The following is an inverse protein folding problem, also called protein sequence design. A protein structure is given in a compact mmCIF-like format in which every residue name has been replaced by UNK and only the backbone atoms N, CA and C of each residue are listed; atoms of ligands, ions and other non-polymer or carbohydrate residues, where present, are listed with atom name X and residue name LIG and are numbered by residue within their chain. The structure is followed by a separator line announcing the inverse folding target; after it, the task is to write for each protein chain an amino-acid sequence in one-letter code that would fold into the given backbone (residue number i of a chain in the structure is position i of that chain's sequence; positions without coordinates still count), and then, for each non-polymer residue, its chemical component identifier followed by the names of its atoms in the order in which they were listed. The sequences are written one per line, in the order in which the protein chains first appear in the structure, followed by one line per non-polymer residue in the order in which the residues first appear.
data_IF_593521330239
#
_entry.id   IF_593521330239
#
_cell.length_a   1.000
_cell.length_b   1.000
_cell.length_c   1.000
_cell.angle_alpha   90.00
_cell.angle_beta   90.00
_cell.angle_gamma   90.00
#
_symmetry.space_group_name_H-M   'P 1'
#
loop_
_entity.id
_entity.type
_entity.pdbx_description
1 polymer ?
#
# COMPACT_ATOMS: atom_id res chain seq x y z
N UNK A 1 78.12 -1.10 8.22
CA UNK A 1 76.88 -2.04 7.53
C UNK A 1 76.00 -0.70 7.30
N UNK A 2 75.34 -0.84 5.97
CA UNK A 2 75.02 0.20 5.36
C UNK A 2 73.38 -0.15 4.87
N UNK A 3 72.76 -0.38 5.80
CA UNK A 3 71.48 -0.98 5.15
C UNK A 3 70.79 0.10 3.68
N UNK A 4 70.41 -0.18 2.96
CA UNK A 4 69.85 0.56 1.94
C UNK A 4 68.14 0.48 2.04
N UNK A 5 68.12 2.04 2.59
CA UNK A 5 66.58 2.31 2.91
C UNK A 5 65.45 2.23 1.25
N UNK A 6 66.47 1.90 0.36
CA UNK A 6 65.74 1.54 -1.34
C UNK A 6 64.73 0.29 -1.26
N UNK A 7 64.81 -0.85 -0.37
CA UNK A 7 63.92 -1.46 -0.35
C UNK A 7 62.32 -1.88 0.12
N UNK A 8 62.21 -0.81 1.15
CA UNK A 8 61.26 -0.85 2.11
C UNK A 8 60.19 0.39 1.24
N UNK A 9 60.57 0.86 0.31
CA UNK A 9 59.84 1.82 -0.26
C UNK A 9 58.65 1.19 -1.29
N UNK A 10 59.49 -0.19 -2.03
CA UNK A 10 58.44 -0.79 -3.09
C UNK A 10 57.88 -1.58 -2.44
N UNK A 11 57.67 -2.10 -1.37
CA UNK A 11 56.78 -3.20 -0.77
C UNK A 11 55.43 -2.37 -0.16
N UNK A 12 55.80 -0.95 0.22
CA UNK A 12 54.19 -0.07 0.63
C UNK A 12 53.08 0.24 -0.87
N UNK A 13 54.12 0.27 -2.15
CA UNK A 13 53.64 0.78 -3.09
C UNK A 13 52.60 -0.48 -3.65
N UNK A 14 52.84 -1.54 -3.50
CA UNK A 14 52.06 -2.72 -4.05
C UNK A 14 51.14 -3.02 -3.24
N UNK A 15 50.34 -2.24 -1.65
CA UNK A 15 48.76 -2.25 -1.23
C UNK A 15 47.93 -1.18 -1.50
N UNK A 16 48.13 -0.12 -2.76
CA UNK A 16 47.23 0.10 -2.85
C UNK A 16 46.23 0.08 -4.15
N UNK A 17 44.77 -0.52 -3.77
CA UNK A 17 44.15 -0.62 -3.78
C UNK A 17 43.81 -1.29 -5.35
N UNK A 18 42.98 -2.51 -4.73
CA UNK A 18 42.36 -3.08 -5.33
C UNK A 18 40.57 -3.27 -4.93
N UNK A 19 40.48 -1.56 -4.98
CA UNK A 19 39.12 -1.50 -4.91
C UNK A 19 38.85 -1.67 -6.04
N UNK A 20 37.97 -3.34 -5.87
CA UNK A 20 36.90 -4.04 -7.06
C UNK A 20 36.36 -3.24 -7.42
N UNK A 21 35.27 -2.52 -7.78
CA UNK A 21 34.26 -2.13 -8.25
C UNK A 21 33.42 -2.99 -8.75
N UNK A 22 32.83 -4.03 -7.20
CA UNK A 22 31.82 -4.55 -7.84
C UNK A 22 31.28 -4.26 -8.89
N UNK A 23 30.98 -5.04 -9.75
CA UNK A 23 30.01 -4.33 -11.40
C UNK A 23 28.45 -4.73 -10.72
N UNK A 24 27.99 -3.59 -11.13
CA UNK A 24 26.42 -3.41 -10.70
C UNK A 24 25.37 -4.82 -11.04
N UNK A 25 24.93 -5.33 -10.69
CA UNK A 25 24.64 -6.34 -10.73
C UNK A 25 23.19 -6.15 -11.86
N UNK A 26 22.21 -5.10 -11.97
CA UNK A 26 21.64 -4.58 -12.88
C UNK A 26 21.84 -4.31 -13.55
N UNK A 27 23.10 -3.58 -14.12
CA UNK A 27 23.57 -2.98 -14.99
C UNK A 27 23.02 -3.32 -16.72
N UNK A 28 22.61 -4.75 -17.07
CA UNK A 28 21.63 -5.31 -18.14
C UNK A 28 20.51 -4.77 -17.97
N UNK A 29 19.78 -4.80 -17.16
CA UNK A 29 18.03 -4.42 -16.77
C UNK A 29 18.35 -3.17 -16.84
N UNK A 30 19.26 -2.10 -16.24
CA UNK A 30 18.72 -0.99 -16.22
C UNK A 30 19.46 -0.25 -17.93
N UNK A 31 19.85 -0.67 -18.53
CA UNK A 31 20.14 -0.65 -20.03
C UNK A 31 19.20 -1.02 -20.97
N UNK A 32 17.94 -2.49 -20.56
CA UNK A 32 16.73 -2.89 -21.22
C UNK A 32 15.69 -1.68 -20.53
N UNK A 33 15.38 -0.84 -19.67
CA UNK A 33 14.99 0.23 -19.27
C UNK A 33 14.94 1.45 -19.82
N UNK A 34 16.03 1.60 -20.03
CA UNK A 34 16.48 2.43 -20.88
C UNK A 34 16.03 2.61 -22.64
N UNK A 35 16.19 1.56 -22.73
CA UNK A 35 15.78 1.20 -23.95
C UNK A 35 14.29 1.67 -24.01
N UNK A 36 13.44 0.97 -23.37
CA UNK A 36 12.00 0.83 -23.31
C UNK A 36 11.47 2.44 -23.16
N UNK A 37 12.01 3.23 -21.99
CA UNK A 37 11.67 4.52 -21.92
C UNK A 37 11.90 4.99 -23.07
N UNK A 38 13.25 5.54 -23.82
CA UNK A 38 13.48 6.01 -25.21
C UNK A 38 12.52 5.42 -26.46
N UNK A 39 12.05 4.25 -26.33
CA UNK A 39 11.32 3.72 -27.30
C UNK A 39 9.66 4.75 -27.15
N UNK A 40 9.23 4.45 -25.67
CA UNK A 40 7.45 5.33 -25.41
C UNK A 40 7.83 6.80 -25.33
N UNK A 41 9.03 7.33 -25.42
CA UNK A 41 9.11 8.41 -25.70
C UNK A 41 8.90 9.13 -27.32
N UNK A 42 9.35 8.20 -28.22
CA UNK A 42 9.55 7.91 -30.02
C UNK A 42 7.89 7.93 -30.16
N UNK A 43 7.72 6.74 -29.55
CA UNK A 43 5.68 6.82 -29.33
C UNK A 43 5.24 7.90 -29.46
N UNK A 44 5.43 8.80 -28.04
CA UNK A 44 4.67 9.81 -27.88
C UNK A 44 5.04 10.98 -28.74
N UNK A 45 6.46 11.13 -29.17
CA UNK A 45 6.22 12.02 -30.60
C UNK A 45 5.73 11.83 -31.93
N UNK A 46 5.11 10.73 -32.17
CA UNK A 46 4.49 10.49 -33.06
C UNK A 46 3.35 11.72 -33.35
N UNK A 47 3.12 12.38 -34.52
CA UNK A 47 2.27 13.65 -34.69
C UNK A 47 1.56 13.12 -36.42
N UNK A 48 0.66 13.27 -36.01
CA UNK A 48 -1.03 13.12 -35.84
C UNK A 48 -0.75 11.64 -34.66
N UNK A 49 -1.12 12.15 -33.60
CA UNK A 49 -1.32 10.91 -32.63
C UNK A 49 -2.37 9.79 -33.21
N UNK A 50 -1.85 8.51 -33.57
CA UNK A 50 -2.97 7.81 -34.29
C UNK A 50 -3.05 6.43 -33.24
N UNK A 51 -4.54 6.38 -33.02
CA UNK A 51 -5.04 5.22 -32.41
C UNK A 51 -5.57 4.29 -33.12
N UNK A 52 -5.75 2.99 -32.91
CA UNK A 52 -6.45 1.42 -33.72
C UNK A 52 -7.52 1.90 -33.80
N UNK A 53 -7.95 2.08 -35.13
CA UNK A 53 -9.12 2.32 -35.64
C UNK A 53 -9.79 3.90 -36.31
N UNK A 54 -9.36 4.61 -35.79
CA UNK A 54 -9.16 5.97 -36.46
C UNK A 54 -9.24 6.14 -37.52
N UNK A 55 -8.64 5.00 -38.35
CA UNK A 55 -8.43 5.63 -40.23
C UNK A 55 -9.99 5.16 -40.58
N UNK A 56 -10.89 4.82 -39.60
CA UNK A 56 -12.70 4.62 -39.65
C UNK A 56 -13.20 5.56 -39.44
N UNK A 57 -12.54 6.53 -39.00
CA UNK A 57 -13.24 8.07 -38.47
C UNK A 57 -13.01 9.18 -39.72
N UNK A 58 -14.27 10.24 -39.75
CA UNK A 58 -14.19 11.22 -40.03
C UNK A 58 -13.41 12.07 -40.07
N UNK A 59 -11.77 12.05 -40.53
CA UNK A 59 -11.04 12.97 -39.79
C UNK A 59 -11.06 14.60 -40.57
N UNK A 60 -10.45 15.24 -39.61
CA UNK A 60 -10.75 17.09 -40.21
C UNK A 60 -9.47 17.16 -40.95
N UNK A 61 -9.60 18.00 -41.85
CA UNK A 61 -8.88 18.20 -42.87
C UNK A 61 -7.52 18.92 -42.70
N UNK A 62 -6.88 19.21 -41.32
CA UNK A 62 -5.70 18.85 -40.58
C UNK A 62 -5.49 18.79 -39.68
N UNK A 63 -4.40 18.32 -38.83
CA UNK A 63 -3.90 17.99 -36.97
C UNK A 63 -3.73 19.08 -36.39
N UNK A 64 -4.53 19.65 -35.82
CA UNK A 64 -4.67 20.43 -34.19
C UNK A 64 -3.73 20.07 -33.26
N UNK A 65 -2.86 20.40 -32.36
CA UNK A 65 -2.21 20.09 -31.45
C UNK A 65 -2.38 20.70 -30.37
N UNK A 66 -3.33 20.59 -29.56
CA UNK A 66 -2.86 21.28 -28.11
C UNK A 66 -1.58 21.66 -27.25
N UNK A 67 -1.24 22.50 -26.46
CA UNK A 67 -0.28 22.74 -25.35
C UNK A 67 -1.23 22.58 -24.20
N UNK A 68 -2.34 21.75 -23.95
CA UNK A 68 -3.03 22.13 -22.21
C UNK A 68 -3.14 20.64 -22.15
N UNK A 69 -1.91 19.90 -21.66
CA UNK A 69 -1.59 18.51 -21.17
C UNK A 69 -0.47 18.55 -20.32
N UNK A 70 -0.87 17.49 -19.52
CA UNK A 70 0.54 16.81 -18.40
C UNK A 70 0.96 15.30 -18.15
N UNK A 71 1.62 15.20 -17.61
CA UNK A 71 2.10 13.77 -17.70
C UNK A 71 0.77 13.08 -16.42
N UNK A 72 0.54 11.63 -16.37
CA UNK A 72 -0.22 11.37 -15.77
C UNK A 72 -0.09 11.92 -14.07
N UNK A 73 -1.01 11.88 -13.26
CA UNK A 73 -0.95 12.33 -11.54
C UNK A 73 -1.12 11.07 -10.83
N UNK A 74 -0.21 10.50 -10.55
CA UNK A 74 -1.00 9.69 -9.10
C UNK A 74 -1.77 10.23 -8.02
N UNK A 75 -3.30 9.28 -7.98
CA UNK A 75 -3.52 9.67 -6.62
C UNK A 75 -4.28 9.27 -5.64
N UNK A 76 -3.27 7.42 -5.65
CA UNK A 76 -3.31 6.89 -4.83
C UNK A 76 -1.89 6.36 -4.30
N UNK A 77 -1.48 5.82 -2.87
CA UNK A 77 -0.23 5.07 -3.13
C UNK A 77 -1.34 3.81 -2.35
N UNK A 78 -0.51 2.63 -2.86
CA UNK A 78 -0.75 1.19 -2.23
C UNK A 78 0.76 0.65 -1.76
N UNK A 79 0.36 0.10 -1.07
CA UNK A 79 1.40 -0.31 0.31
C UNK A 79 1.49 -1.92 0.30
N UNK A 80 2.20 -2.27 0.03
CA UNK A 80 2.38 -3.97 -0.34
C UNK A 80 3.75 -4.50 0.50
N UNK A 81 3.39 -5.72 1.58
CA UNK A 81 4.63 -6.28 1.28
C UNK A 81 5.35 -7.56 0.20
N UNK A 82 6.27 -7.55 -0.25
CA UNK A 82 6.87 -8.35 -0.91
C UNK A 82 6.80 -10.06 -0.59
N UNK A 83 6.23 -10.79 0.63
CA UNK A 83 6.34 -12.25 0.50
C UNK A 83 7.63 -12.76 0.59
N UNK A 84 8.77 -12.37 0.68
CA UNK A 84 10.32 -12.52 0.51
C UNK A 84 10.57 -12.66 1.32
N UNK A 85 12.16 -13.13 1.66
CA UNK A 85 13.07 -13.63 2.26
C UNK A 85 14.45 -12.38 2.46
N UNK A 86 14.47 -11.80 1.30
CA UNK A 86 15.34 -10.19 1.26
C UNK A 86 15.25 -9.56 0.10
N UNK A 87 15.49 -8.66 0.79
CA UNK A 87 15.37 -7.41 -0.27
C UNK A 87 15.90 -7.79 -2.13
N UNK A 88 16.82 -8.49 -1.87
CA UNK A 88 17.95 -8.94 -3.04
C UNK A 88 16.84 -9.67 -3.89
N UNK A 89 16.54 -10.61 -3.55
CA UNK A 89 15.36 -11.46 -3.71
C UNK A 89 13.95 -10.61 -4.37
N UNK A 90 13.70 -9.49 -3.72
CA UNK A 90 12.72 -8.51 -4.51
C UNK A 90 12.95 -7.99 -5.64
N UNK A 91 14.29 -7.20 -5.37
CA UNK A 91 14.65 -6.63 -6.40
C UNK A 91 14.91 -7.79 -7.61
N UNK A 92 15.32 -8.70 -7.55
CA UNK A 92 15.90 -9.81 -9.02
C UNK A 92 14.18 -10.26 -9.47
N UNK A 93 13.09 -10.35 -8.29
CA UNK A 93 12.14 -10.86 -9.26
C UNK A 93 11.53 -9.73 -10.11
N UNK A 94 11.57 -8.44 -9.53
CA UNK A 94 10.90 -7.27 -10.23
C UNK A 94 11.57 -6.59 -11.66
N UNK A 95 12.79 -7.21 -11.54
CA UNK A 95 13.99 -7.09 -12.42
C UNK A 95 13.33 -7.81 -13.84
N UNK A 96 13.18 -8.94 -13.78
CA UNK A 96 12.41 -9.87 -14.42
C UNK A 96 11.44 -9.91 -15.37
N UNK A 97 11.44 -10.15 -16.97
CA UNK A 97 10.00 -9.77 -17.61
C UNK A 97 9.00 -10.90 -17.15
N UNK A 98 9.70 -12.34 -17.14
CA UNK A 98 8.81 -13.21 -16.69
C UNK A 98 7.79 -13.22 -15.37
N UNK A 99 8.15 -12.30 -14.69
CA UNK A 99 7.33 -12.58 -13.46
C UNK A 99 6.35 -11.53 -13.66
N UNK A 100 6.14 -10.20 -14.68
CA UNK A 100 4.92 -9.60 -15.26
C UNK A 100 4.29 -8.61 -13.76
N UNK A 101 5.53 -8.47 -13.07
CA UNK A 101 5.05 -7.53 -11.38
C UNK A 101 6.76 -6.52 -11.51
N UNK A 102 5.59 -5.23 -11.13
CA UNK A 102 6.79 -4.44 -10.65
C UNK A 102 6.17 -3.37 -9.52
N UNK A 103 6.97 -2.62 -8.93
CA UNK A 103 6.40 -1.62 -7.96
C UNK A 103 6.97 -0.13 -8.71
N UNK A 104 7.02 1.13 -7.79
CA UNK A 104 7.89 2.27 -8.15
C UNK A 104 8.72 2.41 -7.11
N UNK A 105 8.43 2.15 -5.95
CA UNK A 105 9.07 1.62 -4.57
C UNK A 105 9.76 0.54 -3.80
N UNK A 106 10.89 0.00 -3.51
CA UNK A 106 11.35 -1.28 -2.79
C UNK A 106 11.87 -0.48 -1.27
N UNK A 107 11.47 -0.88 -0.44
CA UNK A 107 12.10 -0.16 0.78
C UNK A 107 12.76 -1.69 1.18
N UNK A 108 13.90 -2.01 1.68
CA UNK A 108 14.96 -3.08 2.17
C UNK A 108 14.44 -2.99 3.54
N UNK A 109 14.54 -4.25 3.99
CA UNK A 109 14.72 -4.36 5.89
C UNK A 109 15.27 -3.18 6.75
N UNK A 110 16.56 -2.97 5.77
CA UNK A 110 17.40 -1.72 6.40
C UNK A 110 17.28 -0.58 6.19
N UNK A 111 15.84 0.06 5.57
CA UNK A 111 15.28 1.14 5.26
C UNK A 111 15.82 1.87 4.07
N UNK A 112 16.73 0.92 3.52
CA UNK A 112 17.42 1.15 1.76
C UNK A 112 16.36 1.23 0.97
N UNK A 113 16.01 2.78 -0.14
CA UNK A 113 14.96 3.17 -0.83
C UNK A 113 15.40 2.65 -2.76
N UNK A 114 14.55 1.67 -3.00
CA UNK A 114 15.23 1.41 -4.39
C UNK A 114 14.08 2.01 -4.95
N UNK A 115 14.09 3.38 -5.92
CA UNK A 115 13.58 4.16 -6.47
C UNK A 115 13.84 3.13 -8.03
N UNK A 116 12.32 2.09 -8.24
CA UNK A 116 12.77 1.72 -9.57
C UNK A 116 12.01 1.99 -10.73
N UNK A 117 10.88 3.00 -10.55
CA UNK A 117 10.48 3.13 -11.96
C UNK A 117 10.00 4.68 -11.54
N UNK A 118 10.17 5.31 -12.75
CA UNK A 118 9.77 6.70 -12.68
C UNK A 118 7.54 6.95 -12.50
N UNK A 119 7.75 7.80 -11.17
CA UNK A 119 6.49 7.86 -11.27
C UNK A 119 5.28 7.73 -11.67
N UNK A 120 5.52 8.47 -13.15
CA UNK A 120 4.47 9.30 -14.46
C UNK A 120 4.61 7.95 -14.64
N UNK A 121 4.75 6.72 -14.76
CA UNK A 121 5.24 5.66 -15.73
C UNK A 121 4.20 4.51 -14.83
N UNK A 122 3.42 3.28 -15.66
CA UNK A 122 2.75 2.61 -14.64
C UNK A 122 2.81 1.43 -14.22
N UNK A 123 3.42 1.16 -13.19
CA UNK A 123 4.05 -0.24 -12.77
C UNK A 123 3.01 -1.35 -12.48
N UNK A 124 3.16 -2.78 -12.37
CA UNK A 124 2.44 -3.60 -12.18
C UNK A 124 2.55 -4.34 -10.76
N UNK A 125 1.72 -3.87 -9.59
CA UNK A 125 1.58 -4.27 -8.69
C UNK A 125 0.63 -4.22 -8.08
N UNK A 126 -1.24 -3.44 -8.56
CA UNK A 126 -2.22 -3.88 -7.92
C UNK A 126 -2.97 -5.18 -8.61
N UNK A 127 -2.60 -5.38 -9.47
CA UNK A 127 -3.21 -6.26 -10.64
C UNK A 127 -5.04 -6.03 -10.92
N UNK A 128 -5.57 -7.61 -10.67
CA UNK A 128 -6.94 -6.82 -10.50
C UNK A 128 -7.36 -6.77 -9.46
N UNK A 129 -7.72 -5.17 -9.43
CA UNK A 129 -8.37 -4.37 -7.98
C UNK A 129 -9.02 -3.69 -8.20
N UNK A 130 -10.05 -2.93 -7.26
CA UNK A 130 -10.79 -2.02 -7.30
C UNK A 130 -10.79 -1.34 -5.54
N UNK A 131 -10.69 0.12 -5.64
CA UNK A 131 -11.27 1.32 -4.54
C UNK A 131 -12.48 1.87 -5.48
N UNK A 132 -13.17 1.96 -4.88
CA UNK A 132 -14.39 3.06 -4.61
C UNK A 132 -14.98 2.44 -6.08
N UNK A 133 -14.70 3.65 -7.14
CA UNK A 133 -15.24 3.55 -8.48
C UNK A 133 -13.84 2.56 -9.48
N UNK A 134 -12.74 2.73 -9.03
CA UNK A 134 -11.42 2.73 -9.41
C UNK A 134 -11.63 1.73 -9.86
N UNK A 135 -11.08 0.84 -11.16
CA UNK A 135 -10.52 -0.47 -10.90
C UNK A 135 -9.31 -0.61 -11.81
N UNK A 136 -8.49 0.34 -11.76
CA UNK A 136 -6.95 0.32 -12.59
C UNK A 136 -6.34 1.01 -11.58
N UNK A 137 -6.13 0.34 -10.39
CA UNK A 137 -5.14 1.11 -9.54
C UNK A 137 -3.57 1.23 -10.10
N UNK A 138 -3.14 0.49 -11.37
CA UNK A 138 -1.70 0.41 -11.61
C UNK A 138 -1.64 1.99 -12.36
N UNK A 139 -3.02 2.57 -12.78
CA UNK A 139 -2.62 3.98 -13.53
C UNK A 139 -2.78 4.62 -12.39
N UNK A 140 -3.53 4.68 -11.46
CA UNK A 140 -3.78 5.62 -11.12
C UNK A 140 -3.27 5.74 -9.43
N UNK A 141 -2.01 5.24 -9.03
CA UNK A 141 -1.28 4.93 -7.68
C UNK A 141 0.04 5.03 -7.72
N UNK A 142 0.99 4.73 -6.92
CA UNK A 142 2.30 4.78 -6.68
C UNK A 142 2.36 3.24 -5.95
N UNK A 143 2.47 2.16 -6.16
CA UNK A 143 2.85 1.21 -5.48
C UNK A 143 4.24 1.13 -4.49
N UNK A 144 4.17 1.06 -3.48
CA UNK A 144 5.61 0.25 -2.73
C UNK A 144 5.41 -0.97 -2.03
N UNK A 145 6.31 -1.34 -2.08
CA UNK A 145 7.02 -2.80 -1.76
C UNK A 145 7.93 -2.63 -0.61
N UNK A 146 7.37 -3.08 0.94
CA UNK A 146 8.52 -3.30 1.54
C UNK A 146 8.79 -4.70 1.71
N UNK A 147 9.88 -5.09 1.88
CA UNK A 147 10.95 -6.25 2.19
C UNK A 147 10.13 -6.80 3.62
N UNK A 148 9.04 -8.40 3.30
CA UNK A 148 8.82 -8.75 4.88
C UNK A 148 8.40 -9.55 3.69
N UNK A 149 8.84 -11.16 4.76
CA UNK A 149 8.24 -12.46 4.42
C UNK A 149 6.68 -12.62 4.82
N UNK A 150 5.57 -11.58 5.29
CA UNK A 150 4.26 -11.64 5.22
C UNK A 150 4.24 -11.83 6.82
N UNK A 151 4.97 -12.73 7.87
CA UNK A 151 4.90 -12.63 9.55
C UNK A 151 5.53 -12.31 10.15
N UNK A 152 6.43 -11.10 9.59
CA UNK A 152 7.73 -10.83 10.44
C UNK A 152 7.11 -9.00 10.77
N UNK A 153 7.37 -8.58 11.80
CA UNK A 153 7.01 -7.22 12.20
C UNK A 153 7.94 -6.53 10.88
N UNK A 154 7.40 -4.99 10.73
CA UNK A 154 8.51 -3.99 10.15
C UNK A 154 8.93 -3.48 11.00
N UNK A 155 10.49 -3.21 10.26
CA UNK A 155 11.19 -2.71 11.15
C UNK A 155 11.32 -0.89 11.26
N UNK A 156 11.77 -0.74 12.52
CA UNK A 156 11.82 0.82 12.28
C UNK A 156 12.01 1.52 11.48
N UNK A 157 13.59 0.91 10.57
CA UNK A 157 14.20 1.63 9.56
C UNK A 157 13.80 1.70 7.94
N UNK A 158 12.52 0.61 8.05
CA UNK A 158 11.76 0.36 6.97
C UNK A 158 10.55 1.47 7.34
N UNK A 159 10.18 1.81 8.38
CA UNK A 159 8.97 2.79 9.12
C UNK A 159 9.27 4.10 9.09
N UNK A 160 10.24 4.44 8.83
CA UNK A 160 10.87 5.86 8.73
C UNK A 160 11.44 5.84 7.58
N UNK A 161 12.03 5.34 6.65
CA UNK A 161 12.05 5.42 4.88
C UNK A 161 10.70 5.39 4.44
N UNK A 162 9.80 4.45 4.63
CA UNK A 162 8.17 4.90 4.17
C UNK A 162 8.13 6.35 4.35
N UNK A 163 7.76 6.52 5.98
CA UNK A 163 7.36 7.93 6.02
C UNK A 163 7.55 9.13 5.32
N UNK A 164 9.31 8.53 4.97
CA UNK A 164 9.92 9.65 3.99
C UNK A 164 9.39 10.22 2.59
N UNK A 165 9.21 8.76 2.24
CA UNK A 165 8.66 8.68 1.04
C UNK A 165 7.22 9.42 0.75
N UNK A 166 6.79 8.81 1.78
CA UNK A 166 5.27 9.32 1.81
C UNK A 166 5.00 10.84 2.05
N UNK A 167 5.95 11.49 2.49
CA UNK A 167 5.76 12.89 2.90
C UNK A 167 6.11 13.82 1.31
N UNK A 168 7.22 12.86 0.67
CA UNK A 168 7.54 13.23 -0.45
C UNK A 168 6.72 12.95 -1.83
N UNK A 169 5.85 12.20 -1.61
CA UNK A 169 5.14 12.05 -2.87
C UNK A 169 3.62 12.83 -2.67
N UNK A 170 2.93 12.68 -1.06
CA UNK A 170 2.00 13.38 -1.11
C UNK A 170 2.17 15.06 -1.37
N UNK A 171 3.22 15.58 -0.96
CA UNK A 171 3.62 16.82 -1.06
C UNK A 171 3.61 16.88 -2.63
N UNK A 172 4.76 16.15 -3.26
CA UNK A 172 4.75 16.36 -5.22
C UNK A 172 3.39 16.12 -5.82
N UNK A 173 2.33 15.37 -5.27
CA UNK A 173 1.34 14.68 -6.02
C UNK A 173 0.44 15.60 -5.75
N UNK A 174 0.11 16.10 -4.06
CA UNK A 174 -0.91 16.17 -3.79
C UNK A 174 -2.10 15.03 -2.94
N UNK A 175 -1.49 14.31 -3.13
CA UNK A 175 -2.08 12.96 -2.93
C UNK A 175 -3.18 12.75 -1.55
N UNK A 176 -4.56 12.53 -1.52
CA UNK A 176 -5.29 13.24 -0.59
C UNK A 176 -4.87 12.25 0.84
N UNK A 177 -5.20 12.41 2.05
CA UNK A 177 -4.65 12.07 3.47
C UNK A 177 -5.45 10.56 2.86
N UNK A 178 -6.82 10.39 2.53
CA UNK A 178 -7.67 8.58 2.84
C UNK A 178 -6.74 8.12 1.70
N UNK A 179 -5.81 8.37 0.69
CA UNK A 179 -5.81 7.71 -0.51
C UNK A 179 -4.23 7.38 -0.33
N UNK A 180 -4.21 7.04 0.78
CA UNK A 180 -2.96 6.04 1.00
C UNK A 180 -3.52 4.63 1.75
N UNK A 181 -3.65 3.45 1.09
CA UNK A 181 -4.36 2.04 1.00
C UNK A 181 -3.06 1.03 0.96
N UNK A 182 -3.83 -0.18 1.62
CA UNK A 182 -3.26 -1.86 1.43
C UNK A 182 -3.50 -2.30 0.24
N UNK A 183 -2.88 -3.30 -0.35
CA UNK A 183 -3.05 -3.94 -1.47
C UNK A 183 -4.13 -4.72 -0.94
N UNK A 184 -4.57 -5.28 0.16
CA UNK A 184 -5.39 -5.61 1.08
C UNK A 184 -6.90 -5.42 0.66
N UNK A 185 -6.85 -3.78 0.66
CA UNK A 185 -8.08 -3.00 0.37
C UNK A 185 -8.63 -3.19 -0.60
N UNK A 186 -7.52 -3.39 -1.96
CA UNK A 186 -8.11 -2.72 -3.07
C UNK A 186 -8.09 -4.44 -3.70
N UNK A 187 -7.56 -5.32 -2.86
CA UNK A 187 -8.08 -6.60 -3.85
C UNK A 187 -8.47 -7.63 -2.89
N UNK A 188 -9.41 -7.70 -1.62
CA UNK A 188 -9.66 -8.32 -0.57
C UNK A 188 -10.00 -9.59 -0.71
N UNK A 189 -10.39 -10.30 -2.08
CA UNK A 189 -10.40 -11.39 -2.26
C UNK A 189 -9.27 -12.60 -2.57
N UNK A 190 -8.26 -11.66 -2.60
CA UNK A 190 -6.84 -12.56 -3.17
C UNK A 190 -5.19 -12.18 -2.69
N UNK A 191 -5.61 -10.53 -1.76
CA UNK A 191 -4.29 -10.39 -1.14
C UNK A 191 -4.02 -9.87 0.68
N UNK A 192 -3.60 -9.95 0.91
CA UNK A 192 -3.65 -10.17 2.28
C UNK A 192 -2.51 -8.86 3.13
N UNK A 193 -2.04 -8.14 1.73
CA UNK A 193 -0.38 -7.12 1.86
C UNK A 193 -0.95 -5.46 2.32
N UNK A 194 -0.20 -5.18 3.01
CA UNK A 194 0.36 -5.62 4.20
C UNK A 194 -0.23 -6.07 5.13
N UNK A 195 0.87 -7.19 6.00
CA UNK A 195 0.05 -8.33 7.02
C UNK A 195 -0.28 -7.36 8.31
N UNK A 196 -1.05 -7.78 8.97
CA UNK A 196 -1.19 -6.97 10.43
C UNK A 196 -0.17 -6.44 11.28
N UNK A 197 0.81 -6.69 11.36
CA UNK A 197 1.83 -5.97 12.02
C UNK A 197 1.88 -4.79 11.44
N UNK A 198 1.62 -4.67 9.84
CA UNK A 198 1.86 -3.16 9.30
C UNK A 198 1.14 -1.65 10.75
N UNK A 199 2.05 -0.81 10.47
CA UNK A 199 1.90 0.01 11.44
C UNK A 199 0.66 1.27 11.11
N UNK A 200 -0.51 0.98 10.48
CA UNK A 200 -1.40 2.14 9.89
C UNK A 200 -1.63 3.21 10.54
N UNK A 201 -1.95 2.77 11.93
CA UNK A 201 -2.25 3.76 12.82
C UNK A 201 -0.99 5.23 13.20
N UNK A 202 0.54 4.70 13.37
CA UNK A 202 1.69 5.27 13.01
C UNK A 202 1.71 6.56 11.72
N UNK A 203 0.78 5.97 10.53
CA UNK A 203 1.35 6.44 9.12
C UNK A 203 0.15 7.75 9.49
N UNK A 204 -0.85 7.29 9.58
CA UNK A 204 -2.38 8.01 10.04
C UNK A 204 -1.99 9.31 10.84
N UNK A 205 -1.52 9.25 11.88
CA UNK A 205 -0.88 9.95 12.80
C UNK A 205 0.04 11.42 12.49
N UNK A 206 0.87 10.57 10.99
CA UNK A 206 1.67 11.29 9.86
C UNK A 206 1.19 12.04 8.98
N UNK A 207 -0.41 11.86 9.09
CA UNK A 207 -0.92 12.25 7.86
C UNK A 207 -1.47 11.66 6.20
N UNK A 208 -0.82 9.99 6.64
CA UNK A 208 -0.60 9.35 5.42
C UNK A 208 -2.12 8.09 5.68
N UNK A 209 -3.01 8.54 5.04
CA UNK A 209 -4.11 7.23 5.91
C UNK A 209 -4.92 7.35 7.16
N UNK A 210 -6.39 6.86 6.85
CA UNK A 210 -7.21 7.35 8.21
C UNK A 210 -6.81 6.32 9.36
N UNK A 211 -7.17 6.70 10.31
CA UNK A 211 -7.48 6.13 11.53
C UNK A 211 -8.49 6.52 12.15
N UNK A 212 -8.83 5.24 12.93
CA UNK A 212 -10.02 5.66 13.79
C UNK A 212 -9.79 6.69 15.09
N UNK A 213 -10.83 7.63 15.72
CA UNK A 213 -10.70 8.31 16.84
C UNK A 213 -10.73 6.67 18.46
N UNK A 214 -9.63 6.83 19.06
CA UNK A 214 -9.50 5.74 20.22
C UNK A 214 -10.43 6.46 21.03
N UNK A 215 -11.29 7.35 21.59
CA UNK A 215 -12.00 7.69 22.36
C UNK A 215 -13.29 7.14 21.79
N UNK A 216 -13.59 6.75 20.85
CA UNK A 216 -14.76 6.08 19.82
C UNK A 216 -15.90 4.99 20.70
N UNK A 217 -14.77 4.06 21.06
CA UNK A 217 -14.36 2.89 21.54
C UNK A 217 -15.23 3.22 23.08
N UNK A 218 -15.17 4.16 23.39
CA UNK A 218 -16.00 4.60 25.27
C UNK A 218 -16.98 5.14 25.10
N UNK A 219 -16.95 5.97 23.98
CA UNK A 219 -18.53 6.70 23.38
C UNK A 219 -19.53 5.40 23.07
N UNK A 220 -19.34 4.16 22.33
CA UNK A 220 -20.32 3.56 21.49
C UNK A 220 -20.50 2.31 22.52
N UNK A 221 -19.24 1.67 23.03
CA UNK A 221 -19.00 0.50 23.40
C UNK A 221 -19.52 0.74 25.14
N UNK A 222 -20.20 -0.13 25.43
CA UNK A 222 -20.85 0.07 26.44
C UNK A 222 -21.09 -1.70 27.23
N UNK A 223 -20.68 -2.10 28.06
CA UNK A 223 -21.64 -3.29 28.77
C UNK A 223 -22.46 -3.43 28.58
N UNK A 224 -22.85 -4.66 28.02
CA UNK A 224 -24.61 -4.98 28.20
C UNK A 224 -25.00 -4.84 29.63
N UNK A 225 -26.03 -4.21 29.73
CA UNK A 225 -26.99 -4.48 31.08
C UNK A 225 -27.06 -5.59 31.36
N UNK A 226 -27.15 -6.60 32.50
CA UNK A 226 -27.49 -7.71 33.43
C UNK A 226 -29.26 -8.25 33.02
N UNK A 227 -29.00 -8.96 32.11
CA UNK A 227 -30.62 -9.46 32.06
C UNK A 227 -30.75 -10.38 33.47
N UNK A 228 -31.99 -9.54 33.91
CA UNK A 228 -32.89 -10.24 35.43
C UNK A 228 -33.84 -10.95 34.24
N UNK A 229 -33.65 -12.10 34.33
CA UNK A 229 -34.84 -13.16 34.03
C UNK A 229 -35.25 -13.26 35.27
N UNK A 230 -36.52 -12.83 35.74
CA UNK A 230 -37.81 -13.28 36.67
C UNK A 230 -38.75 -14.40 36.17
N UNK A 231 -38.88 -15.03 36.90
CA UNK A 231 -40.04 -15.88 36.68
C UNK A 231 -41.72 -14.81 36.81
N UNK A 232 -42.56 -15.88 36.58
CA UNK A 232 -43.77 -15.17 36.58
C UNK A 232 -44.35 -14.96 38.24
N UNK A 233 -43.48 -15.80 38.82
CA UNK A 233 -43.93 -16.13 40.35
C UNK A 233 -43.20 -15.65 40.91
N UNK A 234 -42.04 -15.36 40.67
CA UNK A 234 -41.11 -14.19 41.74
C UNK A 234 -40.83 -15.40 42.79
N UNK A 235 -40.46 -16.80 42.75
CA UNK A 235 -39.76 -17.07 43.52
C UNK A 235 -39.03 -18.24 43.33
N UNK A 236 -38.36 -18.03 42.03
CA UNK A 236 -37.17 -18.48 41.41
C UNK A 236 -36.18 -17.45 41.57
N UNK A 237 -34.64 -18.30 41.62
CA UNK A 237 -33.53 -17.26 41.71
C UNK A 237 -33.25 -16.82 40.81
N UNK A 238 -32.84 -15.41 40.56
CA UNK A 238 -32.79 -14.47 38.73
C UNK A 238 -31.61 -14.80 38.65
N UNK A 239 -31.63 -15.63 37.91
CA UNK A 239 -30.29 -15.87 36.69
C UNK A 239 -30.00 -14.69 36.01
N UNK A 240 -28.76 -14.10 36.74
CA UNK A 240 -28.03 -13.09 36.56
C UNK A 240 -27.07 -13.85 35.26
N UNK A 241 -27.53 -13.46 34.01
CA UNK A 241 -26.73 -13.75 33.13
C UNK A 241 -25.07 -12.38 33.14
N UNK A 242 -24.07 -13.04 33.49
CA UNK A 242 -23.15 -11.81 33.84
C UNK A 242 -22.69 -11.61 32.11
N UNK A 243 -22.83 -10.20 32.28
CA UNK A 243 -22.80 -9.61 30.63
C UNK A 243 -20.92 -9.58 30.23
N UNK A 244 -20.73 -10.76 29.51
CA UNK A 244 -19.63 -10.75 29.07
C UNK A 244 -19.14 -10.55 27.64
N UNK A 245 -20.53 -9.56 27.14
CA UNK A 245 -20.86 -8.53 26.06
C UNK A 245 -20.54 -7.59 25.91
N UNK A 246 -20.27 -7.24 25.22
CA UNK A 246 -19.99 -5.00 25.04
C UNK A 246 -21.24 -5.09 23.93
N UNK A 247 -22.08 -4.01 23.69
CA UNK A 247 -23.16 -3.65 23.36
C UNK A 247 -22.60 -2.20 22.87
N UNK A 248 -22.99 -2.13 21.16
CA UNK A 248 -22.61 -0.65 20.74
C UNK A 248 -23.80 0.33 20.69
N UNK A 249 -23.77 1.53 21.28
CA UNK A 249 -24.75 2.12 21.01
C UNK A 249 -24.73 3.26 19.49
N UNK A 250 -24.49 2.90 18.26
CA UNK A 250 -24.62 3.33 17.06
C UNK A 250 -25.91 3.37 16.74
N UNK A 251 -26.38 4.41 15.86
CA UNK A 251 -27.63 4.42 15.20
C UNK A 251 -28.11 3.21 15.12
N UNK A 252 -29.20 2.89 14.95
CA UNK A 252 -29.91 1.10 14.24
C UNK A 252 -29.74 1.39 12.79
N UNK A 253 -29.91 2.13 12.56
CA UNK A 253 -30.04 2.41 10.70
C UNK A 253 -28.88 2.15 10.23
N UNK A 254 -27.23 1.83 10.80
CA UNK A 254 -26.08 2.24 10.14
C UNK A 254 -26.19 0.68 10.10
N UNK A 255 -25.80 0.71 8.19
CA UNK A 255 -25.48 -0.59 7.55
C UNK A 255 -23.73 -0.62 7.03
N UNK A 256 -23.17 -1.37 8.11
CA UNK A 256 -21.56 -2.29 7.85
C UNK A 256 -21.43 -2.30 6.41
N UNK A 257 -22.32 -3.01 5.82
CA UNK A 257 -21.59 -2.89 3.97
C UNK A 257 -21.34 -1.88 2.81
N UNK A 258 -22.87 -1.14 3.47
CA UNK A 258 -22.88 0.42 2.65
C UNK A 258 -21.49 1.00 3.42
N UNK A 259 -21.40 1.12 4.78
CA UNK A 259 -19.78 1.91 5.28
C UNK A 259 -18.97 1.52 4.77
N UNK A 260 -18.26 0.10 4.18
CA UNK A 260 -17.50 -0.49 3.70
C UNK A 260 -17.01 0.47 2.11
N UNK A 261 -18.90 -0.12 1.64
CA UNK A 261 -18.29 0.53 0.36
C UNK A 261 -18.38 2.17 0.09
N UNK A 262 -18.32 2.71 0.77
CA UNK A 262 -18.76 4.51 0.86
C UNK A 262 -16.77 4.78 1.60
N UNK A 263 -16.17 3.90 2.15
CA UNK A 263 -14.72 4.10 2.59
C UNK A 263 -13.71 3.57 0.91
N UNK A 264 -14.48 2.56 0.63
CA UNK A 264 -13.72 2.52 -0.85
C UNK A 264 -13.94 0.65 -0.53
N UNK A 265 -14.16 0.11 -0.15
CA UNK A 265 -13.99 -1.58 -0.36
C UNK A 265 -14.74 -2.10 -1.12
N UNK A 266 -14.60 -3.38 -2.25
CA UNK A 266 -15.21 -3.74 -3.10
C UNK A 266 -15.82 -4.76 -2.22
N UNK A 267 -17.38 -4.74 -1.97
CA UNK A 267 -18.45 -5.31 -0.93
C UNK A 267 -19.11 -6.16 -1.63
N UNK A 268 -18.74 -6.90 -2.93
CA UNK A 268 -19.61 -7.82 -3.56
C UNK A 268 -19.01 -8.91 -3.24
N UNK A 269 -17.72 -9.16 -2.57
CA UNK A 269 -17.52 -10.16 -1.81
C UNK A 269 -17.15 -9.40 -0.03
N UNK A 270 -18.20 -9.65 0.33
CA UNK A 270 -18.54 -9.04 2.16
C UNK A 270 -17.63 -9.58 2.81
N UNK A 271 -17.63 -10.90 2.97
CA UNK A 271 -16.25 -11.82 3.62
C UNK A 271 -15.30 -11.07 4.10
N UNK A 272 -14.93 -11.55 2.69
CA UNK A 272 -13.31 -10.84 2.39
C UNK A 272 -13.11 -9.12 2.00
N UNK A 273 -14.18 -8.15 2.26
CA UNK A 273 -14.17 -6.81 2.64
C UNK A 273 -14.10 -6.66 4.13
N UNK A 274 -14.55 -7.51 4.67
CA UNK A 274 -14.64 -7.90 6.12
C UNK A 274 -13.31 -7.77 6.42
N UNK A 275 -12.69 -8.87 6.55
CA UNK A 275 -10.92 -8.93 6.77
C UNK A 275 -10.46 -8.40 6.13
N UNK A 276 -10.30 -7.27 5.22
CA UNK A 276 -9.58 -6.58 4.55
C UNK A 276 -9.23 -5.54 5.87
N UNK A 277 -10.68 -5.00 6.19
CA UNK A 277 -11.20 -4.22 6.67
C UNK A 277 -10.31 -4.23 8.32
N UNK A 278 -10.56 -5.57 8.69
CA UNK A 278 -10.22 -6.17 9.58
C UNK A 278 -8.67 -5.75 9.80
N UNK A 279 -8.21 -5.88 8.47
CA UNK A 279 -6.34 -6.62 8.63
C UNK A 279 -6.23 -5.03 8.66
N UNK A 280 -6.31 -4.02 8.03
CA UNK A 280 -5.57 -2.60 8.02
C UNK A 280 -6.18 -1.78 9.36
N UNK A 281 -7.49 -1.77 9.88
CA UNK A 281 -8.02 -0.66 11.01
C UNK A 281 -8.23 -1.59 12.41
N UNK A 282 -8.16 -2.82 12.36
CA UNK A 282 -8.59 -3.49 13.80
C UNK A 282 -7.13 -4.48 14.17
N UNK A 283 -6.39 -4.69 13.20
CA UNK A 283 -5.41 -5.84 13.44
C UNK A 283 -5.54 -6.77 14.26
N UNK A 284 -6.08 -7.12 15.06
CA UNK A 284 -6.56 -8.33 15.67
C UNK A 284 -7.79 -9.12 15.19
N UNK A 285 -7.80 -10.45 15.63
CA UNK A 285 -8.77 -11.21 14.76
C UNK A 285 -9.23 -10.78 13.55
N UNK A 286 -8.20 -11.04 12.72
CA UNK A 286 -8.32 -11.14 11.07
C UNK A 286 -9.46 -12.33 11.01
N UNK A 287 -10.42 -11.75 11.20
CA UNK A 287 -11.71 -12.54 10.21
C UNK A 287 -13.16 -12.26 9.25
N UNK A 288 -13.93 -12.91 8.91
CA UNK A 288 -15.13 -12.34 8.39
C UNK A 288 -16.33 -11.98 8.89
N UNK A 289 -16.12 -11.86 10.64
CA UNK A 289 -17.05 -11.29 11.46
C UNK A 289 -17.16 -10.17 12.00
N UNK A 290 -17.43 -9.31 11.93
CA UNK A 290 -17.77 -7.96 12.61
C UNK A 290 -18.14 -8.13 14.34
N UNK A 291 -17.77 -7.67 15.07
CA UNK A 291 -17.87 -7.60 16.30
C UNK A 291 -18.52 -6.34 16.88
N UNK A 292 -19.02 -6.20 18.02
CA UNK A 292 -19.45 -4.97 18.18
C UNK A 292 -18.48 -3.70 18.16
N UNK A 293 -17.26 -4.31 19.00
CA UNK A 293 -15.92 -3.57 18.80
C UNK A 293 -15.74 -3.01 16.93
N UNK A 294 -15.86 -3.92 16.24
CA UNK A 294 -15.60 -3.51 15.19
C UNK A 294 -16.60 -2.70 13.96
N UNK A 295 -17.82 -2.35 14.58
CA UNK A 295 -18.95 -1.91 14.22
C UNK A 295 -18.55 -0.58 14.19
N UNK A 296 -18.53 0.04 15.63
CA UNK A 296 -17.90 1.42 16.10
C UNK A 296 -16.66 1.85 15.64
N UNK A 297 -15.72 0.86 15.38
CA UNK A 297 -14.72 1.56 14.27
C UNK A 297 -15.05 1.21 12.69
N UNK A 298 -15.76 1.08 12.34
CA UNK A 298 -16.47 1.15 11.16
C UNK A 298 -17.43 2.03 11.20
N UNK A 299 -17.55 2.39 11.77
CA UNK A 299 -19.31 3.65 11.81
C UNK A 299 -18.25 5.01 11.75
N UNK A 300 -17.27 5.41 13.04
CA UNK A 300 -16.25 6.17 13.01
C UNK A 300 -15.92 6.59 11.80
N UNK A 301 -15.09 5.42 10.91
CA UNK A 301 -13.96 5.66 10.03
C UNK A 301 -15.18 6.32 8.76
N UNK A 302 -16.54 5.25 8.61
CA UNK A 302 -17.71 5.87 8.09
C UNK A 302 -17.54 7.21 7.69
N UNK A 303 -17.88 7.90 9.43
CA UNK A 303 -18.26 9.53 9.47
C UNK A 303 -16.93 10.09 9.01
N UNK A 304 -15.72 9.79 8.79
CA UNK A 304 -14.72 10.44 8.56
C UNK A 304 -14.32 10.35 6.86
N UNK A 305 -15.35 9.50 5.82
CA UNK A 305 -14.92 9.64 4.44
C UNK A 305 -16.41 9.95 3.98
N UNK A 306 -17.33 10.73 4.79
CA UNK A 306 -18.18 11.25 4.38
C UNK A 306 -18.25 13.06 4.40
#
# INVERSE_FOLDING_TARGET
MKYNASALLSVLLACATLTACTPNPYASTNKAHHKQVKAFAKQLRVTPALTPGEEQLKQGDYWVGTTNFSMRRPNFVVIHHTAQNSTEQTLNTFTQPSTQVSAHYVIGRDGKVYHMLNDNLRAWHGGAARWGNDTDLNSSSIGIELDNNGAEPFSEAQTASLLQVLDMLKKTYNIPTANFIGHSDIAPTRKNDPNHTFPWKKLAEHGYGLWYDEGILEKYLQPAAPIVISDSTGTAPAIILQPQDTVSTIPFIFNPKEALRIIGFDTRDLPAAIRAFKLHFVQDEVNDVLTEKDKVILYNLYQKYM
#
